data_IF_919405562262
#
_entry.id   IF_919405562262
#
_cell.length_a   1.000
_cell.length_b   1.000
_cell.length_c   1.000
_cell.angle_alpha   90.00
_cell.angle_beta   90.00
_cell.angle_gamma   90.00
#
_symmetry.space_group_name_H-M   'P 1'
#
loop_
_entity.id
_entity.type
_entity.pdbx_description
1 polymer ?
#
# COMPACT_ATOMS: atom_id res chain seq x y z
N UNK A 1 -17.29 10.71 -6.76
CA UNK A 1 -16.03 10.36 -5.67
C UNK A 1 -15.65 12.18 -5.42
N UNK A 2 -15.27 12.93 -4.70
CA UNK A 2 -14.90 14.48 -4.47
C UNK A 2 -13.62 13.94 -4.86
N UNK A 3 -12.73 14.45 -5.90
CA UNK A 3 -11.63 14.48 -6.26
C UNK A 3 -10.47 15.69 -5.35
N UNK A 4 -11.37 16.71 -5.42
CA UNK A 4 -10.64 17.64 -5.19
C UNK A 4 -10.26 17.82 -3.11
N UNK A 5 -11.25 16.76 -2.86
CA UNK A 5 -10.85 16.93 -1.11
C UNK A 5 -9.86 15.48 -0.91
N UNK A 6 -10.22 14.41 -1.91
CA UNK A 6 -9.29 13.51 -1.77
C UNK A 6 -7.17 13.94 -2.50
N UNK A 7 -7.84 14.95 -3.35
CA UNK A 7 -6.14 15.62 -3.96
C UNK A 7 -5.95 16.24 -2.31
N UNK A 8 -6.45 17.11 -2.04
CA UNK A 8 -6.01 17.90 -0.57
C UNK A 8 -5.22 17.07 0.19
N UNK A 9 -6.08 15.57 0.97
CA UNK A 9 -6.10 15.05 1.97
C UNK A 9 -4.53 14.42 1.65
N UNK A 10 -4.58 13.61 0.30
CA UNK A 10 -2.94 13.02 -0.10
C UNK A 10 -1.91 14.04 -0.05
N UNK A 11 -2.23 15.19 -0.53
CA UNK A 11 -0.84 15.96 -0.88
C UNK A 11 -0.16 16.56 0.81
N UNK A 12 -1.56 16.58 1.77
CA UNK A 12 -1.28 16.78 3.15
C UNK A 12 -0.48 15.32 3.88
N UNK A 13 -0.74 14.12 3.66
CA UNK A 13 0.12 13.17 3.76
C UNK A 13 1.37 12.67 3.45
N UNK A 14 1.30 12.89 1.87
CA UNK A 14 2.71 13.30 1.67
C UNK A 14 3.64 13.98 1.98
N UNK A 15 3.11 15.66 1.85
CA UNK A 15 3.86 15.95 2.28
C UNK A 15 4.75 15.53 3.66
N UNK A 16 3.60 14.95 4.76
CA UNK A 16 4.47 14.83 5.91
C UNK A 16 5.10 13.60 6.35
N UNK A 17 4.80 12.64 5.11
CA UNK A 17 6.02 11.79 4.62
C UNK A 17 7.45 12.43 4.25
N UNK A 18 7.33 12.81 3.83
CA UNK A 18 8.55 13.93 2.74
C UNK A 18 9.11 14.29 4.58
N UNK A 19 8.78 15.30 5.18
CA UNK A 19 9.05 15.61 6.48
C UNK A 19 9.37 14.62 7.26
N UNK A 20 9.21 13.81 7.69
CA UNK A 20 9.52 12.24 8.52
C UNK A 20 10.31 12.00 8.26
N UNK A 21 10.65 11.66 6.93
CA UNK A 21 11.48 10.99 6.34
C UNK A 21 13.21 11.66 6.27
N UNK A 22 12.98 13.29 5.85
CA UNK A 22 14.12 14.28 6.03
C UNK A 22 14.68 14.37 7.53
N UNK A 23 13.78 14.27 8.69
CA UNK A 23 14.04 14.03 9.90
C UNK A 23 14.44 13.77 10.43
N UNK A 24 14.23 11.59 10.13
CA UNK A 24 14.83 10.99 10.35
C UNK A 24 16.11 10.55 9.53
N UNK A 25 16.23 11.40 8.25
CA UNK A 25 17.75 11.15 8.12
C UNK A 25 18.88 11.78 8.67
N UNK A 26 18.11 13.33 9.00
CA UNK A 26 19.17 14.06 9.97
C UNK A 26 19.50 13.16 11.28
N UNK A 27 18.77 12.83 11.78
CA UNK A 27 19.22 12.47 13.01
C UNK A 27 19.63 11.03 12.91
N UNK A 28 19.37 10.17 11.94
CA UNK A 28 20.19 9.29 11.72
C UNK A 28 21.74 9.41 10.94
N UNK A 29 21.73 10.14 9.98
CA UNK A 29 22.85 10.17 9.28
C UNK A 29 23.01 9.57 7.85
N UNK A 30 21.67 8.24 7.96
CA UNK A 30 21.54 7.23 6.86
C UNK A 30 20.75 8.22 5.61
N UNK A 31 21.42 8.46 4.91
CA UNK A 31 21.24 8.29 3.11
C UNK A 31 19.86 7.08 2.47
N UNK A 32 19.62 6.09 3.20
CA UNK A 32 19.02 5.03 3.00
C UNK A 32 18.58 4.62 3.87
N UNK A 33 17.19 4.01 3.57
CA UNK A 33 16.45 3.22 5.09
C UNK A 33 17.37 1.96 5.36
N UNK A 34 17.40 1.62 6.44
CA UNK A 34 17.95 0.77 6.69
C UNK A 34 19.25 0.13 6.16
N UNK A 35 20.53 1.08 6.05
CA UNK A 35 21.37 1.49 5.77
C UNK A 35 22.66 0.80 6.80
N UNK A 36 22.30 0.82 7.86
CA UNK A 36 23.24 -0.35 8.87
C UNK A 36 22.29 -1.83 9.05
N UNK A 37 21.18 -1.98 8.18
CA UNK A 37 20.60 -3.40 8.40
C UNK A 37 20.38 -4.04 6.80
N UNK A 38 21.50 -4.11 6.33
CA UNK A 38 21.23 -4.58 4.63
C UNK A 38 20.79 -5.43 4.35
N UNK A 39 21.18 -6.64 5.44
CA UNK A 39 20.07 -8.07 5.40
C UNK A 39 18.81 -7.72 5.35
N UNK A 40 18.34 -6.70 6.07
CA UNK A 40 16.51 -6.78 6.25
C UNK A 40 16.42 -5.45 5.33
N UNK A 41 16.87 -4.65 4.87
CA UNK A 41 16.69 -4.02 3.22
C UNK A 41 16.06 -5.02 2.48
N UNK A 42 17.41 -6.22 1.96
CA UNK A 42 17.25 -7.00 0.92
C UNK A 42 15.89 -7.75 1.24
N UNK A 43 15.64 -8.33 2.22
CA UNK A 43 14.21 -9.24 2.47
C UNK A 43 12.80 -8.19 2.39
N UNK A 44 13.53 -7.01 2.53
CA UNK A 44 12.03 -6.59 2.17
C UNK A 44 11.78 -6.10 0.86
N UNK A 45 13.10 -5.62 0.29
CA UNK A 45 12.93 -5.44 -1.22
C UNK A 45 12.73 -6.60 -1.83
N UNK A 46 12.63 -8.42 -1.60
CA UNK A 46 12.82 -8.98 -2.48
C UNK A 46 11.37 -9.14 -2.16
N UNK A 47 10.41 -9.06 -1.19
CA UNK A 47 9.07 -9.05 -0.96
C UNK A 47 8.08 -8.27 -2.31
N UNK A 48 8.62 -6.62 -2.50
CA UNK A 48 8.13 -6.07 -3.49
C UNK A 48 7.37 -6.83 -5.08
N UNK A 49 7.89 -7.12 -5.93
CA UNK A 49 7.50 -7.71 -6.87
C UNK A 49 6.23 -8.47 -6.28
N UNK A 50 6.14 -8.96 -5.32
CA UNK A 50 4.89 -10.06 -5.50
C UNK A 50 3.89 -8.93 -4.58
N UNK A 51 4.14 -7.80 -3.71
CA UNK A 51 3.01 -7.34 -3.78
C UNK A 51 2.71 -5.80 -4.36
N UNK A 52 3.57 -5.28 -5.30
CA UNK A 52 2.82 -4.38 -6.73
C UNK A 52 1.73 -4.91 -7.16
N UNK A 53 1.19 -6.40 -7.77
CA UNK A 53 1.09 -6.37 -8.45
C UNK A 53 -0.28 -7.01 -7.31
N UNK A 54 -0.58 -7.25 -6.23
CA UNK A 54 -1.21 -7.39 -5.35
C UNK A 54 -1.96 -6.37 -4.97
N UNK A 55 -1.41 -5.43 -4.93
CA UNK A 55 -1.50 -4.10 -4.65
C UNK A 55 -2.73 -3.67 -5.80
N UNK A 56 -2.28 -3.53 -7.25
CA UNK A 56 -2.65 -3.13 -8.28
C UNK A 56 -3.96 -4.06 -8.37
N UNK A 57 -4.27 -5.17 -8.44
CA UNK A 57 -5.18 -6.17 -8.23
C UNK A 57 -5.99 -5.75 -7.18
N UNK A 58 -5.92 -5.05 -6.02
CA UNK A 58 -6.50 -5.11 -5.24
C UNK A 58 -7.55 -3.63 -5.34
N UNK A 59 -7.14 -2.98 -5.95
CA UNK A 59 -7.15 -1.21 -6.38
C UNK A 59 -8.26 -1.71 -8.05
N UNK A 60 -7.94 -3.03 -8.23
CA UNK A 60 -9.28 -2.77 -9.59
C UNK A 60 -10.40 -3.45 -9.13
N UNK A 61 -9.95 -4.27 -8.21
CA UNK A 61 -11.32 -5.08 -7.54
C UNK A 61 -12.24 -4.39 -7.04
N UNK A 62 -11.71 -3.50 -6.00
CA UNK A 62 -12.26 -2.63 -5.46
C UNK A 62 -12.72 -1.64 -6.25
N UNK A 63 -12.40 -1.16 -7.78
CA UNK A 63 -13.33 -0.38 -8.41
C UNK A 63 -14.66 -0.75 -8.99
N UNK A 64 -14.16 -2.23 -8.99
CA UNK A 64 -14.88 -3.06 -9.71
C UNK A 64 -16.20 -2.98 -8.96
N UNK A 65 -15.98 -3.53 -7.75
CA UNK A 65 -16.85 -3.47 -6.62
C UNK A 65 -17.48 -2.24 -6.24
N UNK A 66 -17.07 -1.08 -6.21
CA UNK A 66 -17.69 0.17 -6.36
C UNK A 66 -18.72 0.73 -7.61
N UNK A 67 -18.76 -0.20 -8.67
CA UNK A 67 -19.35 0.35 -9.78
C UNK A 67 -20.10 -0.95 -10.03
N UNK A 68 -20.25 -2.06 -8.79
CA UNK A 68 -21.21 -2.91 -9.42
C UNK A 68 -22.78 -3.28 -9.21
N UNK A 69 -23.42 -3.86 -9.94
CA UNK A 69 -24.70 -4.04 -9.96
C UNK A 69 -25.35 -4.26 -8.96
N UNK A 70 -26.55 -4.24 -7.82
CA UNK A 70 -26.96 -4.96 -6.91
C UNK A 70 -27.36 -6.32 -7.14
N UNK A 71 -27.46 -7.26 -6.65
CA UNK A 71 -27.84 -8.48 -7.10
C UNK A 71 -26.91 -9.43 -7.95
N UNK A 72 -25.83 -8.44 -8.45
CA UNK A 72 -25.24 -9.67 -9.36
C UNK A 72 -24.29 -10.82 -8.72
N UNK A 73 -24.66 -12.05 -9.27
CA UNK A 73 -23.65 -13.10 -8.28
C UNK A 73 -22.12 -13.10 -8.66
N UNK A 74 -21.67 -12.04 -9.35
CA UNK A 74 -20.01 -11.74 -9.45
C UNK A 74 -19.97 -10.79 -8.28
N UNK A 75 -20.57 -10.47 -7.69
CA UNK A 75 -20.27 -9.77 -6.42
C UNK A 75 -20.22 -9.95 -5.29
N UNK A 76 -20.05 -11.70 -5.09
CA UNK A 76 -19.32 -12.70 -4.44
C UNK A 76 -18.07 -12.93 -4.74
N UNK A 77 -17.64 -13.07 -5.86
CA UNK A 77 -16.38 -13.52 -6.34
C UNK A 77 -15.54 -12.23 -6.50
N UNK A 78 -15.91 -11.02 -6.59
CA UNK A 78 -15.31 -9.54 -6.13
C UNK A 78 -14.86 -9.17 -4.75
N UNK A 79 -16.39 -9.47 -3.83
CA UNK A 79 -15.81 -9.23 -2.46
C UNK A 79 -14.55 -10.65 -1.53
N UNK A 80 -14.90 -11.87 -2.43
CA UNK A 80 -13.48 -12.96 -2.19
C UNK A 80 -12.20 -12.47 -2.65
N UNK A 81 -12.04 -12.30 -4.03
CA UNK A 81 -11.05 -11.28 -4.49
C UNK A 81 -10.60 -10.08 -3.80
N UNK A 82 -10.99 -9.23 -2.93
CA UNK A 82 -10.45 -8.16 -2.40
C UNK A 82 -10.14 -8.88 -0.37
N UNK A 83 -10.65 -9.67 -0.39
CA UNK A 83 -10.51 -10.17 1.19
C UNK A 83 -9.08 -11.16 0.65
N UNK A 84 -8.92 -11.81 -0.49
CA UNK A 84 -7.36 -12.71 -0.89
C UNK A 84 -6.45 -11.61 -1.38
N UNK A 85 -6.94 -10.32 -2.03
CA UNK A 85 -5.83 -9.21 -1.91
C UNK A 85 -5.45 -8.59 -0.82
N UNK A 86 -5.91 -8.37 0.27
CA UNK A 86 -5.91 -8.12 1.75
C UNK A 86 -4.77 -8.56 2.91
N UNK A 87 -5.45 -10.00 2.20
CA UNK A 87 -4.68 -11.08 3.41
C UNK A 87 -2.83 -11.62 2.71
N UNK A 88 -2.90 -11.52 1.36
CA UNK A 88 -2.16 -11.33 0.51
C UNK A 88 -0.97 -10.16 0.65
N UNK A 89 -1.47 -8.85 0.96
CA UNK A 89 -0.69 -8.03 0.98
C UNK A 89 -0.10 -8.02 2.81
N UNK A 90 -0.94 -7.74 3.69
CA UNK A 90 -0.79 -8.74 4.85
C UNK A 90 0.30 -9.31 5.29
N UNK A 91 0.40 -10.48 4.33
CA UNK A 91 0.64 -11.60 4.66
C UNK A 91 2.72 -11.12 4.22
N UNK A 92 2.61 -10.42 3.14
CA UNK A 92 3.71 -10.06 2.46
C UNK A 92 4.44 -8.54 3.28
N UNK A 93 3.27 -8.01 3.84
CA UNK A 93 4.02 -6.44 4.29
C UNK A 93 4.60 -7.06 6.02
N UNK A 94 3.85 -8.30 6.57
CA UNK A 94 5.04 -8.52 8.04
C UNK A 94 3.95 -7.42 8.84
N UNK A 95 5.09 -7.45 10.00
CA UNK A 95 5.13 -6.13 10.56
C UNK A 95 5.34 -4.90 9.92
N UNK A 96 4.31 -3.94 10.83
CA UNK A 96 3.65 -2.60 10.48
C UNK A 96 3.90 -1.66 11.27
N UNK A 97 3.58 -2.17 12.05
CA UNK A 97 3.33 -1.06 13.64
C UNK A 97 3.54 -1.94 14.80
#
# INVERSE_FOLDING_TARGET
EDKKLGKRIFTAIKAEWERTHAALSMITGEAERLQSNPALARSIEHRFPYLDPLNHLQVELMRRYRNRKEGDPANERLQRGIHLSINGVAAGLRNTG
#
